data_IF_026965780635
#
_entry.id   IF_026965780635
#
_cell.length_a   1.000
_cell.length_b   1.000
_cell.length_c   1.000
_cell.angle_alpha   90.00
_cell.angle_beta   90.00
_cell.angle_gamma   90.00
#
_symmetry.space_group_name_H-M   'P 1'
#
loop_
_entity.id
_entity.type
_entity.pdbx_description
1 polymer ?
#
# COMPACT_ATOMS: atom_id res chain seq x y z
N UNK A 1 5.44 -8.56 23.03
CA UNK A 1 4.98 -8.90 22.26
C UNK A 1 4.98 -8.62 20.50
N UNK A 2 4.34 -9.79 19.35
CA UNK A 2 5.06 -9.42 18.68
C UNK A 2 3.55 -8.94 17.52
N UNK A 3 3.27 -7.79 17.97
CA UNK A 3 2.28 -6.73 17.13
C UNK A 3 2.45 -6.75 15.94
N UNK A 4 1.12 -7.04 15.29
CA UNK A 4 1.09 -7.38 13.45
C UNK A 4 -0.28 -5.77 13.82
N UNK A 5 0.60 -4.29 13.22
CA UNK A 5 -0.92 -3.30 13.34
C UNK A 5 -1.03 -2.68 11.82
N UNK A 6 -1.91 -2.96 11.54
CA UNK A 6 -2.21 -1.67 10.26
C UNK A 6 -3.27 -0.58 10.93
N UNK A 7 -2.32 0.83 10.34
CA UNK A 7 -3.09 2.03 10.20
C UNK A 7 -3.08 2.68 8.88
N UNK A 8 -4.33 2.67 8.82
CA UNK A 8 -4.76 3.73 7.28
C UNK A 8 -3.96 5.16 7.64
N UNK A 9 -3.37 5.80 6.55
CA UNK A 9 -2.70 7.04 6.43
C UNK A 9 -3.50 7.99 5.16
N UNK A 10 -4.10 7.26 4.09
CA UNK A 10 -4.53 7.90 3.07
C UNK A 10 -5.58 6.80 2.69
N UNK A 11 -6.66 6.69 2.01
CA UNK A 11 -7.68 6.22 1.44
C UNK A 11 -8.15 6.32 -0.23
N UNK A 12 -7.91 7.07 -0.64
CA UNK A 12 -8.26 8.13 -1.73
C UNK A 12 -7.49 7.54 -3.13
N UNK A 13 -8.31 7.22 -4.23
CA UNK A 13 -7.90 6.80 -5.15
C UNK A 13 -7.12 8.47 -6.04
N UNK A 14 -6.51 8.50 -6.96
CA UNK A 14 -6.61 9.51 -7.82
C UNK A 14 -6.00 10.80 -7.53
N UNK A 15 -6.42 11.47 -6.63
CA UNK A 15 -6.18 12.73 -6.13
C UNK A 15 -6.32 13.03 -4.66
N UNK A 16 -5.71 13.46 -3.89
CA UNK A 16 -6.15 13.86 -2.39
C UNK A 16 -7.42 14.95 -2.51
N UNK A 17 -8.32 14.97 -0.96
CA UNK A 17 -8.87 15.97 -1.04
C UNK A 17 -9.12 16.14 0.41
N UNK A 18 -8.76 18.11 -0.10
CA UNK A 18 -8.72 18.65 1.55
C UNK A 18 -9.88 19.07 2.03
N UNK A 19 -10.97 18.58 1.22
CA UNK A 19 -12.40 19.83 1.87
C UNK A 19 -13.04 19.07 3.08
N UNK A 20 -13.60 20.26 3.85
CA UNK A 20 -14.17 19.51 5.39
C UNK A 20 -15.27 18.35 5.09
N UNK A 21 -16.04 18.36 3.73
CA UNK A 21 -17.18 17.04 3.75
C UNK A 21 -16.08 15.72 3.38
N UNK A 22 -15.15 15.69 3.82
CA UNK A 22 -14.45 14.39 3.44
C UNK A 22 -13.48 13.97 4.96
N UNK A 23 -13.57 14.54 6.14
CA UNK A 23 -12.93 14.32 7.14
C UNK A 23 -13.45 13.18 7.91
N UNK A 24 -14.45 12.84 7.58
CA UNK A 24 -14.30 10.87 8.40
C UNK A 24 -13.78 9.72 7.66
N UNK A 25 -13.98 9.58 6.56
CA UNK A 25 -12.97 8.86 5.94
C UNK A 25 -11.52 9.32 5.65
N UNK A 26 -11.25 10.51 5.27
CA UNK A 26 -10.09 10.82 5.20
C UNK A 26 -10.10 11.30 3.75
N UNK A 27 -9.19 12.16 2.76
CA UNK A 27 -8.91 13.35 1.92
C UNK A 27 -7.78 12.57 1.35
N UNK A 28 -6.56 12.01 2.13
CA UNK A 28 -5.36 11.32 1.95
C UNK A 28 -5.13 10.51 0.39
N UNK A 29 -4.17 10.51 -0.42
CA UNK A 29 -4.49 9.38 -1.28
C UNK A 29 -3.01 8.14 -0.80
N UNK A 30 -3.52 7.18 -1.37
CA UNK A 30 -3.17 5.38 -0.69
C UNK A 30 -1.88 6.03 -0.01
N UNK A 31 -2.05 5.22 1.28
CA UNK A 31 -0.45 5.07 2.07
C UNK A 31 -1.57 4.09 3.42
N UNK A 32 -0.38 2.70 3.52
CA UNK A 32 -1.16 2.27 4.69
C UNK A 32 0.14 2.01 5.61
N UNK A 33 0.38 2.53 7.28
CA UNK A 33 1.05 1.82 8.03
C UNK A 33 0.86 0.85 8.60
N UNK A 34 2.64 -0.09 8.52
CA UNK A 34 2.11 -1.29 9.47
C UNK A 34 2.89 -1.75 10.19
N UNK A 35 3.02 -2.04 11.00
CA UNK A 35 4.30 -2.56 12.39
C UNK A 35 4.20 -3.73 12.83
N UNK A 36 5.24 -4.16 12.57
CA UNK A 36 5.48 -5.63 12.76
C UNK A 36 6.74 -6.14 13.03
N UNK A 37 6.35 -6.20 14.87
CA UNK A 37 7.49 -6.17 15.73
C UNK A 37 8.24 -4.80 15.91
N UNK A 38 8.94 -4.59 15.90
CA UNK A 38 10.21 -3.43 15.34
C UNK A 38 9.87 -3.08 14.08
N UNK A 39 9.78 -3.30 13.33
CA UNK A 39 9.96 -3.39 11.84
C UNK A 39 8.78 -1.98 11.53
N UNK A 40 8.55 -1.04 10.97
CA UNK A 40 7.54 0.24 10.31
C UNK A 40 7.51 -0.49 8.74
N UNK A 41 6.95 -0.93 7.79
CA UNK A 41 6.43 -1.18 6.49
C UNK A 41 4.75 -0.14 5.98
N UNK A 42 5.51 0.56 4.74
CA UNK A 42 4.86 1.14 4.40
C UNK A 42 4.35 0.94 3.36
N UNK A 43 2.78 0.62 2.75
CA UNK A 43 2.17 0.41 1.32
C UNK A 43 1.84 1.80 0.88
N UNK A 44 2.61 2.10 -0.32
CA UNK A 44 2.36 3.42 -0.98
C UNK A 44 2.62 4.53 -0.26
N UNK A 45 3.24 5.38 -0.90
CA UNK A 45 3.61 6.88 -0.40
C UNK A 45 3.05 8.22 -1.12
N UNK A 46 1.54 7.88 -1.04
CA UNK A 46 0.98 8.63 -1.73
C UNK A 46 0.82 9.92 -0.23
N UNK A 47 -0.24 11.03 -0.41
CA UNK A 47 -0.24 11.97 0.58
C UNK A 47 -0.09 11.60 2.26
N UNK A 48 -1.08 10.53 2.86
CA UNK A 48 -0.97 9.61 3.70
C UNK A 48 0.75 9.75 4.80
N UNK A 49 1.39 9.52 3.64
CA UNK A 49 2.71 9.60 4.50
C UNK A 49 3.97 10.88 5.06
N UNK A 50 3.09 11.71 4.73
CA UNK A 50 3.28 13.09 5.27
C UNK A 50 3.09 13.13 6.50
N UNK A 51 2.22 12.56 7.00
CA UNK A 51 2.18 12.24 8.19
C UNK A 51 2.45 11.24 9.05
N UNK A 52 2.85 10.14 8.50
CA UNK A 52 4.05 9.14 9.11
C UNK A 52 5.25 9.89 9.45
N UNK A 53 5.52 10.51 8.41
CA UNK A 53 6.71 11.64 8.54
C UNK A 53 6.74 12.23 9.91
N UNK A 54 5.86 12.93 10.23
CA UNK A 54 5.43 14.12 11.41
C UNK A 54 5.55 13.36 12.40
N UNK A 55 4.59 12.00 12.71
CA UNK A 55 4.91 11.16 14.11
C UNK A 55 6.41 10.71 14.01
N UNK A 56 6.84 10.49 13.03
CA UNK A 56 8.31 9.79 13.64
C UNK A 56 9.39 11.40 13.98
N UNK A 57 9.01 12.54 13.58
CA UNK A 57 9.77 13.75 13.74
C UNK A 57 9.43 14.47 14.87
N UNK A 58 8.40 13.45 15.63
CA UNK A 58 7.97 14.32 16.68
C UNK A 58 7.74 13.07 17.96
N UNK A 59 8.51 11.87 17.30
CA UNK A 59 9.11 10.93 18.37
C UNK A 59 10.49 11.19 18.22
N UNK A 60 11.30 12.19 18.27
CA UNK A 60 12.89 12.47 18.24
C UNK A 60 13.29 11.32 17.13
N UNK A 61 12.67 10.69 15.58
CA UNK A 61 13.14 9.65 15.03
C UNK A 61 13.50 7.99 15.66
N UNK A 62 12.29 8.02 16.46
CA UNK A 62 12.66 6.77 17.39
C UNK A 62 12.54 5.75 16.50
N UNK A 63 11.83 5.65 15.15
CA UNK A 63 11.77 4.83 14.64
C UNK A 63 13.14 5.07 13.19
N UNK A 64 14.32 4.44 13.38
CA UNK A 64 15.16 5.30 12.44
C UNK A 64 15.17 4.29 10.85
N UNK A 65 14.52 3.17 10.70
CA UNK A 65 14.62 2.01 9.40
C UNK A 65 12.83 2.24 9.49
N UNK A 66 12.79 2.34 8.00
CA UNK A 66 11.88 1.94 7.55
C UNK A 66 11.85 1.43 6.18
N UNK A 67 10.66 0.33 5.54
CA UNK A 67 10.77 -0.09 4.34
C UNK A 67 9.46 0.52 3.59
N UNK A 68 9.17 0.88 2.29
CA UNK A 68 8.28 1.31 1.52
C UNK A 68 8.11 0.29 0.74
N UNK A 69 7.00 0.17 0.29
CA UNK A 69 6.77 -1.00 -0.83
C UNK A 69 5.65 -0.57 -1.83
N UNK A 70 5.68 -0.19 -2.69
CA UNK A 70 4.88 1.07 -3.99
C UNK A 70 4.55 -0.30 -4.61
N UNK A 71 3.27 -0.17 -4.13
CA UNK A 71 2.06 -1.12 -5.56
C UNK A 71 2.70 -0.20 -7.36
N UNK A 72 2.68 0.36 -7.03
CA UNK A 72 3.10 0.93 -8.83
C UNK A 72 3.44 2.71 -8.31
N UNK A 73 3.73 3.11 -9.77
CA UNK A 73 3.96 4.74 -10.01
C UNK A 73 2.81 5.74 -10.31
N UNK A 74 1.99 5.20 -10.31
CA UNK A 74 0.60 6.73 -10.23
C UNK A 74 0.65 8.03 -9.10
N UNK A 75 0.28 9.02 -9.87
CA UNK A 75 0.41 9.87 -8.65
C UNK A 75 0.35 10.12 -7.37
N UNK A 76 -0.72 9.32 -7.24
CA UNK A 76 -1.50 9.39 -5.69
C UNK A 76 -0.60 8.16 -5.12
N UNK A 77 -0.26 7.15 -5.60
CA UNK A 77 0.14 6.20 -5.31
C UNK A 77 1.99 7.11 -4.34
N UNK A 78 2.85 7.86 -5.25
CA UNK A 78 3.96 8.56 -4.81
C UNK A 78 4.38 10.25 -4.54
N UNK A 79 3.23 10.66 -4.67
CA UNK A 79 3.04 11.86 -4.55
C UNK A 79 3.75 12.71 -3.15
N UNK A 80 3.11 11.62 -1.99
CA UNK A 80 3.87 12.52 -0.73
C UNK A 80 5.22 12.34 0.01
N UNK A 81 5.85 11.23 -1.21
CA UNK A 81 7.46 10.73 -1.07
C UNK A 81 8.56 11.37 -0.78
N UNK A 82 8.20 12.27 -1.24
CA UNK A 82 9.76 14.05 -1.41
C UNK A 82 9.12 14.49 -0.21
N UNK A 83 7.92 14.68 0.70
CA UNK A 83 7.86 15.48 1.63
C UNK A 83 7.83 14.06 2.93
N UNK A 84 8.25 13.37 2.90
CA UNK A 84 8.33 12.06 4.16
C UNK A 84 9.28 12.42 4.27
N UNK A 85 9.76 13.57 6.27
CA UNK A 85 10.67 13.90 6.88
C UNK A 85 11.75 13.01 7.32
N UNK A 86 11.29 11.54 7.69
CA UNK A 86 13.18 10.78 7.48
C UNK A 86 13.93 10.57 6.42
N UNK A 87 13.01 10.95 4.97
CA UNK A 87 14.31 11.52 4.08
C UNK A 87 15.61 12.51 3.74
N UNK A 88 15.42 13.32 5.01
CA UNK A 88 16.26 14.36 5.65
C UNK A 88 16.71 14.19 6.63
N UNK A 89 17.00 13.25 7.34
CA UNK A 89 17.35 12.77 8.92
C UNK A 89 18.77 12.22 7.97
N UNK A 90 19.93 12.32 8.34
CA UNK A 90 21.12 11.26 8.19
C UNK A 90 21.24 9.70 8.60
N UNK A 91 20.48 9.92 9.85
CA UNK A 91 20.18 8.80 10.69
C UNK A 91 19.70 7.44 10.50
N UNK A 92 18.53 8.13 9.26
CA UNK A 92 17.44 7.45 9.12
C UNK A 92 17.68 6.52 7.90
N UNK A 93 17.30 4.98 7.38
CA UNK A 93 17.59 4.40 6.60
C UNK A 93 16.48 3.38 6.22
N UNK A 94 16.05 3.90 4.65
CA UNK A 94 15.00 4.05 3.92
C UNK A 94 15.04 2.54 3.05
N UNK A 95 14.54 1.68 3.56
CA UNK A 95 14.59 1.18 2.14
C UNK A 95 13.00 0.57 1.15
N UNK A 96 13.13 1.35 -0.23
CA UNK A 96 11.71 1.54 -1.10
C UNK A 96 12.05 0.02 -2.24
N UNK A 97 10.78 -0.59 -2.44
CA UNK A 97 10.69 -1.39 -3.26
C UNK A 97 9.44 -1.02 -4.06
N UNK A 98 9.44 -1.61 -5.35
CA UNK A 98 8.26 -1.25 -6.23
C UNK A 98 8.59 -1.55 -7.66
N UNK A 99 7.71 -1.41 -8.77
CA UNK A 99 8.08 -2.27 -10.00
C UNK A 99 8.89 -1.05 -10.90
N UNK A 100 9.60 -1.58 -11.63
CA UNK A 100 10.62 -0.79 -12.50
C UNK A 100 9.55 -0.90 -13.79
N UNK A 101 9.77 0.42 -14.51
CA UNK A 101 9.07 0.60 -15.93
C UNK A 101 9.83 -0.32 -17.08
N UNK A 102 9.39 -0.59 -18.37
CA UNK A 102 9.85 -1.28 -19.32
C UNK A 102 11.67 -1.52 -19.66
N UNK A 103 11.61 0.13 -19.76
CA UNK A 103 12.48 0.47 -20.34
C UNK A 103 13.97 1.35 -19.26
N UNK A 104 13.63 1.25 -17.84
CA UNK A 104 13.95 2.34 -17.25
C UNK A 104 14.06 1.61 -15.83
N UNK A 105 14.84 1.61 -14.66
CA UNK A 105 14.96 1.23 -13.24
C UNK A 105 14.32 1.91 -12.18
N UNK A 106 13.76 1.57 -11.14
CA UNK A 106 12.55 2.69 -10.24
C UNK A 106 13.27 3.68 -9.83
N UNK A 107 14.81 3.34 -9.41
CA UNK A 107 15.82 4.66 -8.51
C UNK A 107 15.26 5.95 -9.82
N UNK A 108 15.88 5.62 -11.08
CA UNK A 108 15.74 6.61 -11.94
C UNK A 108 14.25 7.29 -12.61
N UNK A 109 13.58 6.67 -12.45
CA UNK A 109 12.27 6.86 -12.56
C UNK A 109 11.53 7.57 -11.52
N UNK A 110 11.88 7.37 -10.33
CA UNK A 110 11.44 8.19 -9.49
C UNK A 110 12.50 9.97 -9.31
N UNK A 111 13.68 9.42 -9.52
CA UNK A 111 14.26 10.18 -9.17
C UNK A 111 14.11 11.85 -10.63
N UNK A 112 13.61 11.24 -11.89
CA UNK A 112 12.80 11.87 -12.50
C UNK A 112 11.56 12.85 -12.39
N UNK A 113 10.92 12.27 -12.35
CA UNK A 113 9.72 12.21 -11.48
C UNK A 113 8.88 13.18 -10.51
N UNK A 114 10.39 12.73 -9.29
CA UNK A 114 9.66 13.31 -7.99
C UNK A 114 10.72 14.90 -7.59
N UNK A 115 12.27 14.66 -7.86
CA UNK A 115 13.04 15.25 -7.40
C UNK A 115 13.41 15.93 -8.50
N UNK A 116 14.23 15.83 -9.51
CA UNK A 116 15.20 16.65 -10.29
C UNK A 116 14.35 17.75 -10.95
N UNK A 117 13.01 17.58 -10.93
CA UNK A 117 12.27 18.61 -11.96
C UNK A 117 11.42 19.39 -10.78
N UNK A 118 10.79 18.83 -10.51
CA UNK A 118 9.66 19.36 -9.03
C UNK A 118 9.80 19.28 -7.64
N UNK A 119 11.23 19.02 -7.28
CA UNK A 119 11.19 19.31 -5.72
C UNK A 119 12.62 20.17 -6.10
N UNK A 120 12.88 20.69 -5.05
CA UNK A 120 13.79 21.95 -4.71
C UNK A 120 15.12 21.25 -4.90
N UNK A 121 15.16 19.90 -4.35
CA UNK A 121 16.64 18.95 -3.67
C UNK A 121 16.25 17.76 -4.79
N UNK A 122 17.80 17.63 -5.13
CA UNK A 122 18.07 16.25 -5.90
C UNK A 122 17.96 15.15 -5.04
N UNK A 123 17.66 13.99 -5.77
CA UNK A 123 17.74 12.83 -5.20
C UNK A 123 18.61 12.51 -4.42
N UNK A 124 20.41 12.96 -4.69
CA UNK A 124 21.47 12.99 -4.21
C UNK A 124 21.67 14.14 -3.24
N UNK A 125 20.96 14.39 -3.25
CA UNK A 125 20.76 15.62 -1.88
C UNK A 125 20.36 15.44 -0.42
N UNK A 126 19.51 13.79 -1.01
CA UNK A 126 18.52 13.50 0.22
C UNK A 126 20.07 12.98 1.29
N UNK A 127 19.70 13.46 2.94
CA UNK A 127 20.01 12.79 3.52
C UNK A 127 20.49 11.39 4.34
N UNK A 128 19.36 10.96 4.28
CA UNK A 128 19.22 9.44 5.16
C UNK A 128 19.91 8.64 3.79
N UNK A 129 20.03 7.31 4.36
CA UNK A 129 20.59 5.82 3.75
C UNK A 129 18.93 5.57 2.68
N UNK A 130 19.31 5.92 1.77
CA UNK A 130 18.21 6.21 1.13
C UNK A 130 18.46 5.29 -0.06
N UNK A 131 17.72 3.69 0.23
CA UNK A 131 17.57 2.66 -0.70
C UNK A 131 16.83 2.39 -2.29
N UNK A 132 16.92 2.34 -3.31
CA UNK A 132 15.60 2.43 -3.88
C UNK A 132 16.04 1.16 -4.83
N UNK A 133 15.17 0.14 -4.45
CA UNK A 133 15.52 -1.29 -6.09
C UNK A 133 14.05 -1.67 -6.28
N UNK A 134 14.53 -1.92 -7.47
CA UNK A 134 13.30 -2.99 -8.24
C UNK A 134 12.64 -4.35 -7.44
N UNK A 135 11.42 -4.47 -7.88
CA UNK A 135 10.93 -5.50 -6.91
C UNK A 135 9.56 -5.83 -8.02
N UNK A 136 9.43 -7.39 -8.26
CA UNK A 136 8.09 -8.08 -8.98
C UNK A 136 8.09 -9.11 -8.62
N UNK A 137 7.12 -9.92 -8.76
CA UNK A 137 6.45 -11.33 -8.61
C UNK A 137 7.17 -12.13 -8.24
N UNK A 138 8.25 -12.56 -8.87
CA UNK A 138 9.39 -13.31 -9.25
C UNK A 138 10.50 -13.68 -7.71
N UNK A 139 10.22 -12.46 -7.30
CA UNK A 139 11.20 -12.23 -5.58
C UNK A 139 10.45 -12.14 -4.53
N UNK A 140 11.16 -12.20 -3.75
CA UNK A 140 10.44 -12.38 -2.06
C UNK A 140 11.50 -11.47 -1.44
N UNK A 141 10.65 -9.93 -0.83
CA UNK A 141 11.59 -9.56 0.54
C UNK A 141 11.66 -10.13 1.60
N UNK A 142 12.36 -10.34 2.24
CA UNK A 142 12.72 -10.92 3.66
C UNK A 142 13.24 -9.69 4.71
N UNK A 143 11.91 -9.24 5.84
CA UNK A 143 13.14 -7.81 6.78
C UNK A 143 12.95 -8.56 8.23
N UNK A 144 14.10 -8.43 8.81
CA UNK A 144 14.67 -9.50 9.81
C UNK A 144 14.32 -8.23 11.03
N UNK A 145 14.20 -8.76 12.31
CA UNK A 145 13.61 -7.54 13.61
C UNK A 145 15.14 -6.91 13.74
N UNK A 146 15.93 -6.86 13.51
CA UNK A 146 17.45 -6.55 13.56
C UNK A 146 17.56 -5.31 12.48
N UNK A 147 16.77 -5.43 10.98
CA UNK A 147 16.11 -4.13 10.49
C UNK A 147 16.82 -5.07 8.84
N UNK A 148 17.72 -5.92 9.30
CA UNK A 148 18.57 -6.44 7.93
C UNK A 148 17.31 -6.86 6.87
N UNK A 149 17.35 -6.22 5.63
CA UNK A 149 16.70 -6.21 4.78
C UNK A 149 17.09 -7.12 3.47
N UNK A 150 16.89 -8.67 2.70
CA UNK A 150 17.33 -8.95 1.98
C UNK A 150 16.27 -9.44 0.87
N UNK A 151 16.51 -9.57 -0.41
CA UNK A 151 15.91 -9.81 -1.90
C UNK A 151 16.29 -11.04 -2.40
N UNK A 152 15.23 -12.58 -2.24
CA UNK A 152 16.02 -13.19 -2.89
C UNK A 152 14.69 -13.11 -3.93
N UNK A 153 15.39 -14.24 -4.86
CA UNK A 153 14.29 -15.23 -5.98
C UNK A 153 13.45 -16.31 -4.79
N UNK A 154 11.73 -16.10 -5.77
CA UNK A 154 10.93 -16.42 -5.22
C UNK A 154 11.31 -18.06 -5.33
N UNK A 155 11.59 -18.76 -5.77
CA UNK A 155 12.25 -20.47 -6.32
C UNK A 155 13.07 -20.60 -5.51
N UNK A 156 13.56 -19.77 -4.62
CA UNK A 156 14.26 -20.25 -3.11
C UNK A 156 13.75 -19.91 -1.91
N UNK A 157 12.60 -20.34 -2.59
CA UNK A 157 11.59 -19.89 -1.29
C UNK A 157 10.89 -20.61 -0.35
N UNK A 158 11.98 -21.37 0.23
CA UNK A 158 12.01 -22.42 1.77
C UNK A 158 11.84 -21.33 2.89
N UNK A 159 12.02 -20.37 2.94
CA UNK A 159 11.80 -19.52 4.14
C UNK A 159 10.20 -19.35 4.45
N UNK A 160 9.85 -19.24 5.78
CA UNK A 160 8.66 -19.09 6.08
C UNK A 160 8.95 -17.95 6.83
N UNK A 161 7.76 -17.23 7.19
CA UNK A 161 7.72 -15.56 8.29
C UNK A 161 7.31 -16.37 9.15
N UNK A 162 7.64 -15.71 10.59
CA UNK A 162 7.78 -16.12 12.09
C UNK A 162 7.96 -14.64 12.99
N UNK A 163 8.13 -14.49 13.83
CA UNK A 163 8.37 -13.31 15.04
C UNK A 163 9.80 -12.56 14.50
N UNK A 164 11.01 -13.44 13.96
CA UNK A 164 11.72 -12.58 13.82
C UNK A 164 11.90 -12.36 12.02
N UNK A 165 11.06 -12.68 11.16
CA UNK A 165 11.43 -12.51 9.57
C UNK A 165 10.13 -12.19 9.22
N UNK A 166 9.83 -11.09 9.14
CA UNK A 166 8.74 -10.67 8.21
C UNK A 166 8.94 -11.02 6.50
N UNK A 167 8.31 -11.64 5.79
CA UNK A 167 7.89 -11.95 4.84
C UNK A 167 7.04 -11.42 3.71
N UNK A 168 7.44 -10.86 2.24
CA UNK A 168 7.17 -10.38 1.73
C UNK A 168 6.98 -10.57 0.35
N UNK A 169 5.88 -10.92 -0.44
CA UNK A 169 5.80 -11.45 -1.85
C UNK A 169 4.58 -10.12 -2.42
N UNK A 170 5.12 -10.74 -4.13
CA UNK A 170 3.83 -9.76 -4.65
C UNK A 170 3.26 -10.60 -5.72
N UNK A 171 2.58 -10.58 -6.39
CA UNK A 171 1.56 -10.78 -7.67
C UNK A 171 1.41 -9.76 -8.68
N UNK A 172 1.78 -10.14 -9.77
CA UNK A 172 1.06 -8.52 -10.61
C UNK A 172 -0.21 -8.24 -11.15
N UNK A 173 -0.71 -7.63 -11.10
CA UNK A 173 -2.29 -7.35 -11.71
C UNK A 173 -2.21 -6.73 -13.20
N UNK A 174 -3.15 -6.74 -14.08
CA UNK A 174 -3.20 -5.71 -15.38
C UNK A 174 -3.52 -4.30 -14.45
N UNK A 175 -2.98 -3.15 -14.66
CA UNK A 175 -3.47 -2.19 -14.43
C UNK A 175 -3.13 -1.22 -15.52
N UNK A 176 -3.64 -0.10 -16.10
CA UNK A 176 -3.26 0.57 -17.34
C UNK A 176 -1.03 0.92 -17.01
N UNK A 177 -0.55 1.42 -18.18
CA UNK A 177 1.06 1.41 -18.25
C UNK A 177 1.84 0.02 -17.69
N UNK A 178 2.32 0.32 -16.91
CA UNK A 178 3.21 -0.76 -16.20
C UNK A 178 2.73 -2.51 -15.50
N UNK A 179 1.18 -1.91 -14.97
CA UNK A 179 0.57 -2.99 -14.16
C UNK A 179 0.57 -2.36 -12.79
N UNK A 180 0.44 -3.16 -11.77
CA UNK A 180 0.19 -2.95 -10.10
C UNK A 180 0.51 -4.22 -9.55
N UNK A 181 1.38 -3.68 -8.15
CA UNK A 181 1.68 -5.05 -7.29
C UNK A 181 0.71 -5.28 -6.07
N UNK A 182 -0.21 -6.04 -6.42
CA UNK A 182 -0.85 -6.61 -5.16
C UNK A 182 0.23 -7.22 -3.98
N UNK A 183 0.44 -7.05 -2.77
CA UNK A 183 1.67 -7.20 -1.89
C UNK A 183 1.03 -8.02 -0.63
N UNK A 184 1.64 -9.19 -0.53
CA UNK A 184 1.56 -9.99 0.32
C UNK A 184 2.65 -9.73 2.03
N UNK A 185 1.87 -9.36 3.24
CA UNK A 185 3.05 -9.63 3.91
C UNK A 185 2.67 -10.50 4.90
N UNK A 186 3.70 -11.64 5.24
CA UNK A 186 3.60 -12.85 6.53
C UNK A 186 4.04 -12.42 7.49
N UNK A 187 3.57 -12.44 8.86
CA UNK A 187 4.75 -12.12 10.12
C UNK A 187 3.86 -12.78 11.22
N UNK A 188 4.42 -13.85 11.73
CA UNK A 188 3.64 -14.52 12.64
C UNK A 188 2.35 -15.31 12.62
N UNK A 189 2.67 -16.36 11.79
CA UNK A 189 1.10 -16.60 11.32
C UNK A 189 0.13 -15.54 10.65
N UNK A 190 0.20 -14.78 10.62
CA UNK A 190 -0.72 -13.65 10.09
C UNK A 190 -0.24 -12.90 8.42
N UNK A 191 -1.53 -13.11 7.88
CA UNK A 191 -0.90 -12.64 6.53
C UNK A 191 -2.18 -11.44 5.91
N UNK A 192 -1.66 -10.68 5.56
CA UNK A 192 -1.96 -9.04 4.75
C UNK A 192 -2.26 -9.55 3.42
N UNK A 193 -3.15 -8.90 2.94
CA UNK A 193 -2.87 -8.38 1.34
C UNK A 193 -3.43 -7.16 0.99
N UNK A 194 -2.70 -6.65 0.15
CA UNK A 194 -3.02 -5.15 -0.03
C UNK A 194 -2.99 -5.26 -1.55
N UNK A 195 -4.13 -5.14 -2.29
CA UNK A 195 -4.64 -5.00 -3.72
C UNK A 195 -5.43 -3.83 -3.72
N UNK A 196 -4.54 -2.82 -3.90
CA UNK A 196 -5.02 -1.68 -4.62
C UNK A 196 -5.04 -1.65 -6.11
N UNK A 197 -5.58 -0.89 -7.07
CA UNK A 197 -5.33 -0.60 -7.85
C UNK A 197 -5.49 -1.70 -9.00
N UNK A 198 -6.87 -2.49 -8.72
CA UNK A 198 -6.69 -3.77 -9.19
C UNK A 198 -8.28 -3.64 -9.48
N UNK A 199 -8.33 -4.08 -10.74
CA UNK A 199 -9.36 -4.02 -11.69
C UNK A 199 -10.02 -5.84 -11.84
N UNK A 200 -11.02 -6.05 -11.30
CA UNK A 200 -11.40 -7.81 -10.87
C UNK A 200 -12.24 -8.21 -11.89
N UNK A 201 -11.53 -8.27 -12.83
CA UNK A 201 -12.55 -8.86 -14.16
C UNK A 201 -12.85 -10.55 -14.08
N UNK A 202 -14.02 -10.91 -13.52
CA UNK A 202 -14.32 -12.22 -13.01
C UNK A 202 -13.42 -13.34 -13.20
N UNK A 203 -12.77 -13.96 -13.55
CA UNK A 203 -12.43 -15.54 -13.46
C UNK A 203 -10.37 -14.69 -13.03
N UNK A 204 -10.18 -15.17 -11.72
CA UNK A 204 -8.97 -14.18 -11.29
C UNK A 204 -7.96 -15.34 -10.68
N UNK A 205 -8.36 -16.58 -11.07
CA UNK A 205 -7.43 -17.79 -10.40
C UNK A 205 -6.34 -17.40 -9.93
N UNK A 206 -5.02 -16.70 -10.58
CA UNK A 206 -3.77 -16.53 -9.87
C UNK A 206 -4.16 -15.43 -8.33
N UNK A 207 -4.77 -14.57 -8.48
CA UNK A 207 -4.62 -13.74 -7.59
C UNK A 207 -5.88 -14.03 -6.64
N UNK A 208 -6.87 -14.99 -7.02
CA UNK A 208 -7.81 -15.15 -6.11
C UNK A 208 -6.74 -16.76 -4.81
N UNK A 209 -5.60 -17.54 -5.72
CA UNK A 209 -5.00 -18.11 -5.06
C UNK A 209 -3.59 -17.76 -3.93
N UNK A 210 -3.21 -16.37 -4.59
CA UNK A 210 -2.76 -15.58 -4.00
C UNK A 210 -3.27 -15.43 -2.95
N UNK A 211 -4.08 -14.51 -2.48
CA UNK A 211 -4.82 -14.14 -1.41
C UNK A 211 -5.65 -15.37 -0.84
N UNK A 212 -5.23 -16.59 -1.03
CA UNK A 212 -6.64 -17.62 -0.13
C UNK A 212 -6.41 -17.81 1.45
N UNK A 213 -7.41 -17.47 2.08
CA UNK A 213 -6.94 -17.16 3.91
C UNK A 213 -6.10 -15.95 4.18
N UNK A 214 -6.05 -15.64 3.84
CA UNK A 214 -5.34 -14.61 4.38
C UNK A 214 -6.15 -13.84 5.71
N UNK A 215 -5.71 -13.11 6.84
CA UNK A 215 -6.15 -12.47 7.67
C UNK A 215 -6.97 -11.25 7.29
N UNK A 216 -6.51 -10.68 6.34
CA UNK A 216 -7.23 -9.31 6.10
C UNK A 216 -6.85 -9.15 4.26
N UNK A 217 -7.34 -9.07 3.90
CA UNK A 217 -7.85 -8.35 2.55
C UNK A 217 -8.10 -7.09 2.21
N UNK A 218 -6.76 -5.85 2.01
CA UNK A 218 -7.08 -4.30 1.67
C UNK A 218 -7.32 -4.45 -0.04
N UNK A 219 -8.58 -4.65 -0.59
CA UNK A 219 -9.29 -4.18 -2.15
C UNK A 219 -9.33 -2.73 -2.36
N UNK A 220 -9.25 -2.48 -3.50
CA UNK A 220 -9.57 -1.19 -4.53
C UNK A 220 -11.00 -1.84 -4.41
N UNK A 221 -12.02 -0.40 -4.21
CA UNK A 221 -13.05 -0.44 -4.43
C UNK A 221 -13.80 1.44 -4.52
N UNK A 222 -13.37 1.41 -5.70
CA UNK A 222 -13.44 3.20 -6.21
C UNK A 222 -14.56 3.33 -7.13
N UNK A 223 -15.38 2.48 -7.41
CA UNK A 223 -16.48 2.57 -7.73
C UNK A 223 -17.82 1.87 -7.05
N UNK A 224 -18.92 2.84 -7.24
CA UNK A 224 -20.39 2.19 -7.46
C UNK A 224 -20.57 1.01 -8.55
N UNK A 225 -21.46 0.05 -8.90
CA UNK A 225 -21.69 -0.32 -9.89
C UNK A 225 -22.11 0.31 -11.02
N UNK A 226 -22.69 1.76 -10.35
CA UNK A 226 -23.06 2.65 -11.48
C UNK A 226 -22.15 3.44 -11.86
N UNK A 227 -21.62 3.77 -11.08
CA UNK A 227 -20.44 4.74 -11.67
C UNK A 227 -19.00 3.99 -12.18
N UNK A 228 -19.11 2.89 -12.16
CA UNK A 228 -18.00 2.06 -12.62
C UNK A 228 -18.50 1.81 -14.81
N UNK A 229 -19.50 2.53 -14.55
CA UNK A 229 -20.51 2.07 -15.97
C UNK A 229 -19.59 2.82 -17.35
N UNK A 230 -18.89 2.34 -18.20
CA UNK A 230 -17.91 3.39 -19.30
C UNK A 230 -16.53 3.56 -18.46
N UNK A 231 -16.23 2.96 -17.23
CA UNK A 231 -15.12 2.91 -16.43
C UNK A 231 -14.22 1.93 -16.71
N UNK A 232 -15.02 0.45 -17.05
CA UNK A 232 -14.39 -0.33 -17.81
C UNK A 232 -12.76 -0.64 -18.37
N UNK A 233 -11.97 -1.15 -17.73
CA UNK A 233 -10.13 -0.82 -17.60
C UNK A 233 -9.77 0.39 -17.18
N UNK A 234 -10.17 1.25 -16.62
CA UNK A 234 -9.48 1.76 -16.08
C UNK A 234 -8.78 1.53 -14.75
N UNK A 235 -8.67 0.11 -14.08
CA UNK A 235 -7.87 -0.46 -14.00
C UNK A 235 -8.15 -0.88 -12.11
N UNK A 236 -9.58 -0.11 -12.11
CA UNK A 236 -10.35 -0.20 -11.04
C UNK A 236 -11.41 -0.81 -10.75
N UNK A 237 -12.25 -1.68 -9.15
CA UNK A 237 -12.90 -2.60 -8.85
C UNK A 237 -14.30 -1.74 -8.63
N UNK A 238 -15.83 -2.26 -8.46
CA UNK A 238 -16.60 -1.85 -7.40
C UNK A 238 -16.50 -2.29 -6.20
N UNK A 239 -17.21 -2.40 -4.94
CA UNK A 239 -17.54 -2.57 -3.95
C UNK A 239 -18.24 -4.13 -4.29
N UNK A 240 -18.50 -4.43 -5.17
CA UNK A 240 -19.16 -5.31 -5.63
C UNK A 240 -17.85 -6.94 -5.73
N UNK A 241 -17.42 -6.35 -6.86
CA UNK A 241 -16.38 -6.67 -6.87
C UNK A 241 -15.44 -7.37 -6.04
N UNK A 242 -14.88 -6.46 -5.30
CA UNK A 242 -14.22 -6.74 -4.21
C UNK A 242 -14.71 -7.29 -3.14
N UNK A 243 -16.14 -7.61 -3.10
CA UNK A 243 -16.98 -8.53 -2.01
C UNK A 243 -17.06 -9.57 -2.47
N UNK A 244 -16.90 -10.21 -4.04
CA UNK A 244 -16.76 -11.06 -4.68
C UNK A 244 -15.43 -11.97 -4.67
N UNK A 245 -14.67 -11.09 -4.58
CA UNK A 245 -12.65 -11.43 -3.73
C UNK A 245 -13.08 -11.81 -3.05
N UNK A 246 -13.34 -11.12 -1.85
CA UNK A 246 -13.52 -11.86 -0.55
C UNK A 246 -13.59 -12.84 0.20
N UNK A 247 -14.66 -13.22 -0.27
CA UNK A 247 -15.81 -14.48 -0.89
C UNK A 247 -14.80 -15.60 -0.97
N UNK A 248 -14.23 -15.68 -2.55
CA UNK A 248 -13.51 -16.56 -3.30
C UNK A 248 -12.15 -16.37 -2.63
N UNK A 249 -11.51 -16.03 -1.69
CA UNK A 249 -10.41 -15.73 -1.38
C UNK A 249 -10.29 -16.32 0.02
N UNK A 250 -11.73 -16.76 0.68
CA UNK A 250 -11.56 -17.51 1.89
C UNK A 250 -10.76 -16.16 3.18
N UNK A 251 -11.06 -15.09 2.98
CA UNK A 251 -10.22 -13.89 3.10
C UNK A 251 -11.46 -13.65 4.91
N UNK A 252 -10.06 -13.36 5.81
CA UNK A 252 -11.15 -13.35 7.17
C UNK A 252 -11.34 -11.84 7.55
N UNK A 253 -11.04 -10.89 6.96
CA UNK A 253 -11.64 -9.68 6.74
C UNK A 253 -11.58 -8.59 5.48
N UNK A 254 -12.16 -8.16 5.27
CA UNK A 254 -11.69 -7.45 3.68
C UNK A 254 -12.01 -5.62 4.09
N UNK A 255 -11.00 -4.70 4.16
CA UNK A 255 -11.46 -3.39 3.98
C UNK A 255 -11.55 -3.06 2.61
N UNK A 256 -12.79 -2.34 1.96
CA UNK A 256 -12.52 -1.71 1.26
C UNK A 256 -11.41 -0.05 0.98
N UNK A 257 -10.87 -0.10 -0.14
CA UNK A 257 -9.90 0.98 0.08
C UNK A 257 -10.02 1.38 -1.98
N UNK A 258 -9.35 3.00 -1.25
CA UNK A 258 -8.49 3.54 -2.57
C UNK A 258 -10.25 4.10 -3.33
N UNK A 259 -10.83 4.75 -2.57
CA UNK A 259 -12.11 5.45 -3.16
C UNK A 259 -12.14 6.30 -4.25
N UNK A 260 -13.26 6.62 -4.47
CA UNK A 260 -13.41 7.66 -5.61
C UNK A 260 -13.07 8.99 -5.01
N UNK A 261 -11.80 10.04 -5.44
CA UNK A 261 -12.04 11.33 -4.62
C UNK A 261 -13.11 12.08 -4.37
N UNK A 262 -13.98 12.10 -5.62
CA UNK A 262 -15.63 12.38 -5.34
C UNK A 262 -16.80 12.03 -4.66
N UNK A 263 -16.68 10.68 -3.85
CA UNK A 263 -17.22 10.43 -2.70
C UNK A 263 -16.79 11.01 -1.62
N UNK A 264 -18.01 11.89 -1.21
CA UNK A 264 -17.72 12.64 0.52
C UNK A 264 -17.96 11.67 1.19
N UNK A 265 -18.24 12.37 2.40
CA UNK A 265 -18.44 11.28 3.38
C UNK A 265 -20.04 11.08 3.86
N UNK A 266 -20.95 11.95 3.19
CA UNK A 266 -22.01 11.17 3.06
C UNK A 266 -22.69 10.44 1.82
N UNK A 267 -21.94 10.13 0.90
CA UNK A 267 -21.95 8.85 -0.19
C UNK A 267 -21.22 7.58 0.28
N UNK A 268 -20.03 8.14 1.30
CA UNK A 268 -19.16 6.61 1.97
C UNK A 268 -20.10 6.25 2.85
N UNK A 269 -20.45 7.54 3.87
CA UNK A 269 -21.60 6.51 4.96
C UNK A 269 -22.91 5.78 4.63
N UNK A 270 -23.53 6.06 3.36
CA UNK A 270 -24.46 5.48 2.47
C UNK A 270 -23.98 3.88 2.34
N UNK A 271 -22.81 3.88 1.80
CA UNK A 271 -22.17 2.80 1.16
C UNK A 271 -21.93 1.76 2.19
N UNK A 272 -21.11 2.33 3.62
CA UNK A 272 -21.20 1.68 4.59
C UNK A 272 -22.04 1.38 5.42
N UNK A 273 -23.36 1.49 5.38
CA UNK A 273 -24.54 1.25 5.66
C UNK A 273 -25.24 -0.06 5.04
N UNK A 274 -24.92 -0.11 3.14
CA UNK A 274 -24.96 -0.96 2.51
C UNK A 274 -24.27 -1.92 2.75
N UNK A 275 -23.01 -1.49 2.76
CA UNK A 275 -21.67 -2.80 2.64
C UNK A 275 -21.11 -3.87 3.97
N UNK A 276 -20.89 -2.94 5.05
CA UNK A 276 -20.23 -3.18 6.24
C UNK A 276 -21.30 -4.21 6.67
N UNK A 277 -21.41 -5.88 6.58
CA UNK A 277 -21.59 -6.76 7.08
C UNK A 277 -20.40 -8.02 7.02
N UNK A 278 -20.33 -8.95 7.52
CA UNK A 278 -20.02 -10.30 7.44
C UNK A 278 -18.23 -9.93 7.55
N UNK A 279 -17.68 -9.11 8.45
CA UNK A 279 -16.55 -9.12 8.24
C UNK A 279 -15.94 -7.84 7.14
N UNK A 280 -16.65 -7.19 6.45
CA UNK A 280 -16.68 -6.31 5.65
C UNK A 280 -16.62 -4.70 5.97
N UNK A 281 -15.56 -4.13 5.91
CA UNK A 281 -15.24 -2.90 6.35
C UNK A 281 -14.68 -1.63 5.52
N UNK A 282 -14.57 -0.17 5.88
CA UNK A 282 -14.37 0.72 4.85
C UNK A 282 -13.03 1.44 5.50
N UNK A 283 -12.32 0.94 5.06
CA UNK A 283 -11.20 1.80 5.57
C UNK A 283 -11.13 3.89 5.89
N UNK A 284 -10.55 3.92 6.74
CA UNK A 284 -10.56 5.34 7.52
C UNK A 284 -9.20 6.42 7.69
N UNK A 285 -8.73 7.08 7.40
CA UNK A 285 -7.75 7.63 8.09
C UNK A 285 -7.26 7.47 9.39
N UNK A 286 -6.69 7.52 9.75
CA UNK A 286 -6.16 7.27 11.45
C UNK A 286 -6.84 5.81 11.88
N UNK A 287 -7.61 5.15 11.18
CA UNK A 287 -7.92 4.13 12.05
C UNK A 287 -7.22 2.85 12.10
N UNK A 288 -6.96 2.40 13.17
CA UNK A 288 -5.68 1.37 13.71
C UNK A 288 -6.61 0.36 14.39
N UNK A 289 -6.07 -1.16 13.52
CA UNK A 289 -6.44 -2.20 14.30
C UNK A 289 -4.90 -3.30 14.26
N UNK A 290 -4.92 -4.52 14.97
CA UNK A 290 -4.60 -5.45 15.50
C UNK A 290 -4.81 -6.76 13.93
N UNK A 291 -4.22 -7.76 13.84
CA UNK A 291 -4.24 -8.52 12.81
C UNK A 291 -4.25 -9.74 13.88
#
# INVERSE_FOLDING_TARGET
>A
MTNFTIKYRGVRGSYPNANINFLKYGGNTSCVEINCGKQLIILDSGTGIIDIGRDIENNNFAKKQTTILLSHIHQDHIQGLQFYKPLFNKDSTINLFGLKKANEDLKTTLKNILFDTVFPLNLDEIKSNFQIQNFSENETVLIHQDGKTQKIDSKDNNIKSNENIIKITSHKTSHPKEGCLCIKIEYNNKTLVYATDKESLGDDTEFISFAKNCNCLIHDAQYTNQDYKGKKGFGHSTFDMAKEVFYKTNAKKLFFFHYDPDYNDKKLTQLEKEYSKNNIFFAKENYQFEL
#
